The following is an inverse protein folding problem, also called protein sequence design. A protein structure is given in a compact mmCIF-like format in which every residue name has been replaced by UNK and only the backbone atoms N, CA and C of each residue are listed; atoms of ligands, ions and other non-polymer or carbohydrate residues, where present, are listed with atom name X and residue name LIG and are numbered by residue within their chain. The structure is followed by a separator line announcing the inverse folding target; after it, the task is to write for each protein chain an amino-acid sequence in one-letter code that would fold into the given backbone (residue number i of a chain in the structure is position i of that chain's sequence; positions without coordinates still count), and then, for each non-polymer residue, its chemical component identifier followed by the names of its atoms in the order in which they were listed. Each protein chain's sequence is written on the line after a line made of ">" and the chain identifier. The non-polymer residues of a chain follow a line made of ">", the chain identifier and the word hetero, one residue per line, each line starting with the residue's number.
data_IF_895659297385
#
_entry.id   IF_895659297385
#
_cell.length_a   1.000
_cell.length_b   1.000
_cell.length_c   1.000
_cell.angle_alpha   90.00
_cell.angle_beta   90.00
_cell.angle_gamma   90.00
#
_symmetry.space_group_name_H-M   'P 1'
#
loop_
_entity.id
_entity.type
_entity.pdbx_description
1 polymer ?
#
# COMPACT_ATOMS: atom_id res chain seq x y z
N UNK A 1 -28.92 4.62 -5.67
CA UNK A 1 -28.48 4.51 -4.73
C UNK A 1 -27.63 3.39 -3.97
N UNK A 2 -28.57 2.39 -4.13
CA UNK A 2 -27.75 0.57 -3.92
C UNK A 2 -26.18 0.29 -4.64
N UNK A 3 -26.90 1.18 -5.93
CA UNK A 3 -25.47 0.76 -7.00
C UNK A 3 -24.41 1.01 -6.22
N UNK A 4 -24.03 2.52 -6.14
CA UNK A 4 -23.09 3.33 -5.19
C UNK A 4 -22.98 2.51 -4.30
N UNK A 5 -23.55 2.35 -3.66
CA UNK A 5 -22.70 1.50 -1.93
C UNK A 5 -22.33 0.32 -2.03
N UNK A 6 -22.60 -0.56 -3.00
CA UNK A 6 -22.27 -1.73 -4.06
C UNK A 6 -20.74 -1.11 -4.18
N UNK A 7 -20.77 -0.40 -5.21
CA UNK A 7 -19.20 -0.04 -6.22
C UNK A 7 -18.66 0.79 -4.50
N UNK A 8 -19.37 1.34 -4.15
CA UNK A 8 -18.80 2.03 -2.35
C UNK A 8 -17.79 1.03 -2.01
N UNK A 9 -18.44 0.05 -1.12
CA UNK A 9 -18.15 -1.23 -0.16
C UNK A 9 -17.12 -2.43 -1.65
N UNK A 10 -16.82 -2.56 -2.69
CA UNK A 10 -16.26 -2.98 -3.82
C UNK A 10 -14.77 -2.34 -3.98
N UNK A 11 -14.99 -1.25 -3.79
CA UNK A 11 -13.53 -0.33 -4.37
C UNK A 11 -12.74 -0.15 -3.20
N UNK A 12 -13.24 0.44 -2.01
CA UNK A 12 -12.40 0.75 -0.71
C UNK A 12 -12.41 0.12 0.05
N UNK A 13 -13.36 -0.44 0.38
CA UNK A 13 -13.53 -1.57 2.11
C UNK A 13 -13.10 -3.09 1.82
N UNK A 14 -13.52 -3.63 1.23
CA UNK A 14 -13.44 -4.78 0.52
C UNK A 14 -12.04 -5.08 0.34
N UNK A 15 -11.40 -4.18 -0.32
CA UNK A 15 -10.23 -4.46 -1.03
C UNK A 15 -8.79 -4.25 0.49
N UNK A 16 -9.78 -3.31 1.89
CA UNK A 16 -9.07 -3.05 2.72
C UNK A 16 -9.02 -4.24 3.76
N UNK A 17 -10.36 -4.51 3.86
CA UNK A 17 -10.41 -5.53 4.78
C UNK A 17 -10.03 -7.09 4.61
N UNK A 18 -9.72 -7.39 2.94
CA UNK A 18 -8.51 -8.82 2.64
C UNK A 18 -7.76 -8.18 2.98
N UNK A 19 -7.10 -7.00 2.59
CA UNK A 19 -5.74 -6.73 2.89
C UNK A 19 -5.36 -7.12 4.59
N UNK A 20 -6.03 -6.81 5.43
CA UNK A 20 -5.86 -7.19 7.07
C UNK A 20 -6.21 -8.13 7.74
N UNK A 21 -7.12 -9.14 6.46
CA UNK A 21 -7.80 -10.49 7.03
C UNK A 21 -6.32 -11.52 6.76
N UNK A 22 -5.70 -11.27 5.47
CA UNK A 22 -4.47 -11.86 4.72
C UNK A 22 -3.40 -11.62 5.38
N UNK A 23 -3.03 -10.24 5.83
CA UNK A 23 -1.91 -10.17 6.07
C UNK A 23 -0.60 -11.07 7.30
N UNK A 24 -1.55 -11.78 8.18
CA UNK A 24 -0.43 -12.96 8.88
C UNK A 24 0.09 -14.01 7.41
N UNK A 25 -0.73 -14.15 6.22
CA UNK A 25 -0.13 -15.30 5.67
C UNK A 25 0.78 -14.95 4.41
N UNK A 26 0.88 -13.15 4.30
CA UNK A 26 1.76 -12.66 3.22
C UNK A 26 2.94 -12.36 4.21
N UNK A 27 2.93 -12.67 5.59
CA UNK A 27 4.00 -12.10 6.14
C UNK A 27 5.15 -12.94 5.93
N UNK A 28 6.64 -12.57 6.05
CA UNK A 28 7.26 -14.02 6.23
C UNK A 28 7.11 -15.27 7.42
N UNK A 29 8.12 -16.01 6.63
CA UNK A 29 8.04 -17.51 7.51
C UNK A 29 8.89 -17.29 8.90
N UNK A 30 9.88 -16.44 8.83
CA UNK A 30 10.76 -16.08 10.16
C UNK A 30 10.03 -14.78 10.94
N UNK A 31 8.77 -14.19 10.76
CA UNK A 31 7.65 -13.61 11.76
C UNK A 31 6.50 -14.22 11.86
N UNK A 32 5.97 -13.80 13.03
CA UNK A 32 4.41 -14.29 13.28
C UNK A 32 3.81 -13.08 13.92
N UNK A 33 2.75 -12.33 13.65
CA UNK A 33 2.65 -11.27 14.20
C UNK A 33 3.56 -10.18 14.75
N UNK A 34 4.68 -9.71 14.00
CA UNK A 34 5.50 -9.18 14.34
C UNK A 34 6.44 -9.23 15.70
N UNK A 35 6.59 -10.72 15.55
CA UNK A 35 7.62 -11.36 16.57
C UNK A 35 8.30 -12.33 15.99
N UNK A 36 9.43 -12.36 15.81
CA UNK A 36 10.63 -13.32 15.15
C UNK A 36 10.90 -14.56 15.86
N UNK A 37 10.64 -15.41 15.19
CA UNK A 37 10.28 -17.18 14.98
C UNK A 37 11.48 -18.10 14.81
N UNK A 38 11.56 -19.00 14.67
CA UNK A 38 12.19 -20.00 13.67
C UNK A 38 11.24 -20.22 12.48
N UNK A 39 11.63 -20.59 11.60
CA UNK A 39 11.68 -20.52 10.14
C UNK A 39 10.29 -22.30 10.00
N UNK A 40 11.16 -22.70 11.05
CA UNK A 40 10.78 -24.74 11.60
C UNK A 40 9.29 -24.44 12.29
N UNK A 41 8.94 -23.49 12.86
CA UNK A 41 8.05 -23.84 14.30
C UNK A 41 6.70 -23.29 12.84
N UNK A 42 6.99 -21.80 11.84
CA UNK A 42 5.48 -21.29 10.81
C UNK A 42 4.97 -22.54 10.85
N UNK A 43 5.23 -23.57 10.28
CA UNK A 43 4.03 -23.93 9.84
C UNK A 43 3.22 -25.14 10.52
N UNK A 44 3.77 -25.16 12.05
CA UNK A 44 2.95 -25.72 13.22
C UNK A 44 1.50 -25.74 13.07
N UNK A 45 0.91 -26.43 14.13
CA UNK A 45 -0.87 -26.48 14.18
C UNK A 45 -0.79 -25.44 15.14
N UNK A 46 -0.18 -25.16 16.04
CA UNK A 46 -0.20 -24.19 16.97
C UNK A 46 -0.70 -22.69 16.10
N UNK A 47 0.50 -22.31 15.50
CA UNK A 47 0.52 -21.38 14.61
C UNK A 47 -0.24 -21.26 13.35
N UNK A 48 -1.01 -22.12 12.77
CA UNK A 48 -1.51 -22.23 11.76
C UNK A 48 -2.69 -21.78 12.63
N UNK A 49 -3.43 -22.47 13.27
CA UNK A 49 -4.52 -22.68 14.49
C UNK A 49 -4.38 -20.65 14.64
N UNK A 50 -3.56 -19.97 15.17
CA UNK A 50 -3.36 -18.76 15.24
C UNK A 50 -3.93 -18.24 14.12
N UNK A 51 -3.45 -18.26 13.48
CA UNK A 51 -3.05 -17.44 11.74
C UNK A 51 -4.74 -17.32 11.35
N UNK A 52 -5.74 -18.28 11.61
CA UNK A 52 -6.90 -18.89 11.00
C UNK A 52 -7.82 -18.40 12.03
N UNK A 53 -7.93 -18.07 13.32
CA UNK A 53 -8.16 -17.41 14.09
C UNK A 53 -8.25 -15.91 14.17
N UNK A 54 -7.44 -15.32 13.72
CA UNK A 54 -7.20 -13.96 13.35
C UNK A 54 -7.95 -13.71 11.84
N UNK A 55 -7.90 -14.57 11.20
CA UNK A 55 -7.97 -14.45 9.74
C UNK A 55 -9.99 -14.50 10.15
N UNK A 56 -10.57 -15.58 10.36
CA UNK A 56 -11.88 -15.59 11.07
C UNK A 56 -12.57 -14.29 12.02
N UNK A 57 -12.28 -13.76 13.02
CA UNK A 57 -12.10 -12.72 13.99
C UNK A 57 -12.32 -11.37 12.47
N UNK A 58 -11.24 -11.17 12.16
CA UNK A 58 -11.43 -9.90 11.11
C UNK A 58 -12.48 -10.33 9.95
N UNK A 59 -12.31 -11.13 9.57
CA UNK A 59 -13.80 -11.49 8.73
C UNK A 59 -14.81 -11.43 8.95
N UNK A 60 -15.52 -11.85 10.09
CA UNK A 60 -16.66 -11.53 10.75
C UNK A 60 -16.70 -10.19 11.20
N UNK A 61 -15.46 -9.58 11.54
CA UNK A 61 -16.06 -7.89 11.81
C UNK A 61 -15.95 -7.38 10.59
N UNK A 62 -15.13 -7.75 9.45
CA UNK A 62 -15.69 -7.09 7.84
C UNK A 62 -17.22 -7.24 8.03
N UNK A 63 -17.60 -8.36 7.78
CA UNK A 63 -18.67 -8.67 7.43
C UNK A 63 -19.70 -7.79 8.70
N UNK A 64 -19.52 -7.72 9.45
CA UNK A 64 -20.54 -6.70 10.46
C UNK A 64 -20.73 -5.38 9.97
N UNK A 65 -19.12 -5.24 9.81
CA UNK A 65 -19.06 -3.42 9.09
C UNK A 65 -19.67 -3.67 8.00
N UNK A 66 -19.65 -4.15 7.01
CA UNK A 66 -20.14 -4.40 5.69
C UNK A 66 -21.92 -3.94 6.42
N UNK A 67 -22.55 -4.94 6.90
CA UNK A 67 -23.80 -4.97 7.03
C UNK A 67 -24.42 -3.50 8.32
N UNK A 68 -24.15 -3.02 8.96
CA UNK A 68 -23.80 -1.88 9.44
C UNK A 68 -24.15 -0.86 8.12
N UNK A 69 -22.96 -0.68 7.52
CA UNK A 69 -22.59 0.36 6.35
C UNK A 69 -23.69 0.00 5.22
N UNK A 70 -24.26 -0.81 4.49
CA UNK A 70 -25.12 -1.21 4.18
C UNK A 70 -26.64 -0.46 4.97
N UNK A 71 -27.15 -1.49 5.97
CA UNK A 71 -28.37 -1.09 6.97
C UNK A 71 -28.44 0.70 7.05
N UNK A 72 -27.29 1.39 7.55
CA UNK A 72 -27.51 2.55 7.43
C UNK A 72 -27.44 3.62 6.51
N UNK A 73 -27.12 3.04 5.17
CA UNK A 73 -26.89 3.33 3.97
C UNK A 73 -28.31 3.16 3.09
N UNK A 74 -29.10 2.21 3.64
CA UNK A 74 -30.62 2.25 3.22
C UNK A 74 -31.29 2.62 3.61
N UNK A 75 -31.45 3.11 4.85
CA UNK A 75 -32.69 3.70 6.01
C UNK A 75 -32.38 5.18 6.22
N UNK A 76 -31.24 5.68 5.73
CA UNK A 76 -31.09 6.90 5.27
C UNK A 76 -30.99 7.60 4.02
N UNK A 77 -31.96 8.87 3.65
CA UNK A 77 -31.38 9.85 2.67
C UNK A 77 -29.95 10.19 2.89
N UNK A 78 -28.94 9.68 2.65
CA UNK A 78 -27.80 10.40 2.45
C UNK A 78 -27.74 11.70 1.68
N UNK A 79 -27.04 13.02 1.80
CA UNK A 79 -26.11 13.71 0.86
C UNK A 79 -24.80 12.96 0.41
N UNK A 80 -24.28 13.32 -1.09
CA UNK A 80 -23.07 12.64 -0.78
C UNK A 80 -22.03 13.08 -0.02
N UNK A 81 -21.81 14.26 0.55
CA UNK A 81 -20.87 14.47 1.60
C UNK A 81 -20.99 13.72 3.11
N UNK A 82 -22.37 13.39 3.15
CA UNK A 82 -22.53 12.46 4.33
C UNK A 82 -22.07 10.82 4.12
N UNK A 83 -22.11 10.39 2.85
CA UNK A 83 -21.82 9.34 2.41
C UNK A 83 -19.85 9.36 2.68
N UNK A 84 -19.39 10.28 2.06
CA UNK A 84 -17.71 10.34 2.28
C UNK A 84 -17.11 10.11 3.52
N UNK A 85 -18.35 11.26 4.36
CA UNK A 85 -17.97 11.19 6.15
C UNK A 85 -18.13 9.65 6.74
N UNK A 86 -19.06 8.68 6.00
CA UNK A 86 -19.88 7.99 6.43
C UNK A 86 -18.41 6.91 5.82
N UNK A 87 -17.86 6.27 4.92
CA UNK A 87 -16.73 5.90 4.41
C UNK A 87 -15.32 5.46 5.37
N UNK A 88 -15.31 7.26 5.36
CA UNK A 88 -13.69 7.78 6.11
C UNK A 88 -14.01 7.03 7.75
N UNK A 89 -14.86 7.13 8.32
CA UNK A 89 -15.27 7.08 9.94
C UNK A 89 -15.00 5.81 9.65
N UNK A 90 -16.10 4.74 8.34
CA UNK A 90 -15.89 3.43 8.87
C UNK A 90 -14.43 2.82 8.62
N UNK A 91 -13.87 3.11 7.45
CA UNK A 91 -12.53 2.78 7.04
C UNK A 91 -11.71 2.96 8.70
N UNK A 92 -12.11 4.07 9.38
CA UNK A 92 -10.83 4.53 10.38
C UNK A 92 -11.08 3.95 11.72
N UNK A 93 -12.63 3.28 12.05
CA UNK A 93 -13.21 2.24 13.00
C UNK A 93 -12.49 1.10 12.84
N UNK A 94 -12.69 0.52 11.86
CA UNK A 94 -12.25 -0.83 11.43
C UNK A 94 -11.04 -0.87 11.48
N UNK A 95 -9.63 0.42 11.28
CA UNK A 95 -8.27 -0.05 11.28
C UNK A 95 -8.31 0.35 12.40
N UNK A 96 -8.78 0.79 13.20
CA UNK A 96 -8.57 1.08 15.19
C UNK A 96 -9.15 -0.68 15.87
N UNK A 97 -9.92 -1.05 15.59
CA UNK A 97 -10.91 -2.45 15.79
C UNK A 97 -9.31 -3.51 15.15
N UNK A 98 -9.22 -3.58 13.95
CA UNK A 98 -8.20 -4.46 13.48
C UNK A 98 -7.08 -4.54 14.21
N UNK A 99 -6.17 -3.56 14.62
CA UNK A 99 -5.20 -2.47 15.10
C UNK A 99 -5.47 -3.65 16.65
N UNK A 100 -6.15 -2.96 17.18
CA UNK A 100 -6.39 -3.98 18.98
C UNK A 100 -6.50 -5.17 18.65
N UNK A 101 -6.83 -6.13 18.09
CA UNK A 101 -7.11 -7.49 17.56
C UNK A 101 -5.94 -8.05 17.12
N UNK A 102 -5.35 -7.30 16.60
CA UNK A 102 -3.32 -7.47 16.07
C UNK A 102 -2.86 -7.16 17.43
N UNK A 103 -2.78 -6.48 18.26
CA UNK A 103 -2.08 -6.46 19.82
C UNK A 103 -2.74 -7.83 20.08
N UNK A 104 -4.18 -8.16 20.73
CA UNK A 104 -4.20 -9.46 21.11
C UNK A 104 -2.72 -10.69 20.78
N UNK A 105 -3.17 -10.64 19.49
CA UNK A 105 -2.59 -11.87 19.27
C UNK A 105 -0.78 -11.72 19.06
N UNK A 106 -0.51 -10.21 18.82
CA UNK A 106 0.94 -10.19 18.84
C UNK A 106 1.36 -10.31 20.96
N UNK A 107 0.47 -9.55 21.47
CA UNK A 107 0.87 -10.25 23.25
C UNK A 107 0.83 -11.57 23.11
N UNK A 108 0.34 -12.45 22.95
CA UNK A 108 -0.14 -14.20 22.83
C UNK A 108 1.04 -14.70 21.73
N UNK A 109 1.77 -13.99 20.91
CA UNK A 109 3.19 -14.76 20.20
C UNK A 109 4.01 -14.56 21.00
N UNK A 110 4.40 -13.05 21.64
CA UNK A 110 5.20 -12.87 23.13
C UNK A 110 5.70 -13.72 23.77
N UNK A 111 3.91 -14.54 24.51
CA UNK A 111 3.77 -14.88 25.59
C UNK A 111 4.49 -16.58 25.29
N UNK A 112 4.16 -16.94 23.99
CA UNK A 112 4.33 -18.17 23.61
C UNK A 112 5.96 -18.19 23.05
N UNK A 113 6.71 -17.40 22.42
CA UNK A 113 8.11 -17.15 22.51
C UNK A 113 8.91 -17.29 24.00
N UNK A 114 8.39 -16.65 24.93
CA UNK A 114 8.94 -16.33 25.71
C UNK A 114 8.93 -17.74 26.80
N UNK A 115 7.81 -18.85 26.52
CA UNK A 115 7.67 -20.09 27.32
C UNK A 115 8.40 -20.99 26.52
N UNK A 116 8.49 -21.03 24.83
CA UNK A 116 9.85 -21.98 23.89
C UNK A 116 10.82 -21.69 24.38
N UNK A 117 11.47 -20.71 24.83
CA UNK A 117 12.97 -20.12 25.14
C UNK A 117 13.27 -20.09 23.52
N UNK A 118 12.70 -19.83 22.83
CA UNK A 118 13.21 -19.72 20.84
C UNK A 118 14.91 -19.09 21.08
N UNK A 119 14.67 -17.97 21.77
CA UNK A 119 16.34 -17.18 21.40
C UNK A 119 17.56 -17.72 22.21
N UNK A 120 17.03 -18.75 23.07
CA UNK A 120 18.47 -19.04 24.44
C UNK A 120 19.50 -20.02 23.82
N UNK A 121 19.10 -20.47 22.56
CA UNK A 121 19.94 -21.27 22.17
C UNK A 121 21.42 -21.42 20.86
N UNK A 122 21.45 -20.41 20.33
CA UNK A 122 21.36 -20.02 18.89
C UNK A 122 21.91 -18.84 18.86
N UNK A 123 23.55 -19.20 18.64
CA UNK A 123 24.98 -17.80 18.13
C UNK A 123 24.06 -17.06 16.65
N UNK A 124 24.30 -15.47 17.21
CA UNK A 124 24.04 -14.79 16.40
C UNK A 124 25.60 -14.23 15.26
N UNK A 125 25.49 -14.99 14.05
CA UNK A 125 26.40 -14.66 12.91
C UNK A 125 25.32 -13.85 11.85
N UNK A 126 25.97 -12.69 11.79
CA UNK A 126 26.32 -11.56 11.31
C UNK A 126 26.63 -11.78 9.69
N UNK A 127 26.03 -12.17 8.82
CA UNK A 127 26.34 -12.49 7.33
C UNK A 127 25.83 -11.48 6.89
N UNK A 128 27.17 -10.32 6.55
CA UNK A 128 27.03 -8.94 5.74
C UNK A 128 27.68 -9.34 4.23
N UNK A 129 26.37 -9.60 3.22
CA UNK A 129 26.72 -9.72 1.83
C UNK A 129 26.58 -8.63 1.41
N UNK A 130 28.17 -7.56 1.08
CA UNK A 130 28.48 -6.62 0.22
C UNK A 130 28.02 -6.63 -1.39
N UNK A 131 28.07 -7.91 -1.59
CA UNK A 131 27.83 -7.96 -3.31
C UNK A 131 25.78 -7.59 -3.85
N UNK A 132 25.21 -7.88 -2.36
CA UNK A 132 23.98 -7.35 -2.39
C UNK A 132 23.94 -6.09 -3.32
N UNK A 133 24.37 -4.78 -3.10
CA UNK A 133 24.24 -3.60 -3.14
C UNK A 133 24.39 -3.64 -4.45
N UNK A 134 25.18 -4.45 -5.15
CA UNK A 134 25.82 -4.58 -6.52
C UNK A 134 24.70 -5.02 -7.66
N UNK A 135 23.27 -5.11 -7.35
CA UNK A 135 22.63 -5.98 -7.98
C UNK A 135 21.65 -4.99 -8.52
N UNK A 136 21.12 -4.92 -9.34
CA UNK A 136 20.00 -4.12 -10.12
C UNK A 136 18.74 -4.16 -9.33
N UNK A 137 18.09 -3.98 -7.84
CA UNK A 137 16.70 -4.07 -7.14
C UNK A 137 15.53 -3.49 -7.75
N UNK A 138 15.62 -2.57 -8.25
CA UNK A 138 14.44 -1.77 -8.89
C UNK A 138 14.42 -1.77 -10.45
N UNK A 139 13.45 -1.23 -10.97
CA UNK A 139 13.42 -0.64 -12.48
C UNK A 139 14.44 1.02 -12.15
N UNK A 140 14.70 1.41 -13.38
CA UNK A 140 14.97 2.40 -13.28
C UNK A 140 13.82 4.11 -13.37
N UNK A 141 14.02 5.06 -12.24
CA UNK A 141 13.16 5.92 -12.79
C UNK A 141 12.87 6.49 -13.98
N UNK A 142 13.61 6.31 -15.15
CA UNK A 142 13.55 6.72 -16.03
C UNK A 142 12.37 6.78 -16.91
N UNK A 143 11.98 5.46 -16.45
CA UNK A 143 10.30 5.47 -16.93
C UNK A 143 9.30 5.94 -16.62
N UNK A 144 9.67 6.68 -15.36
CA UNK A 144 8.60 7.70 -15.31
C UNK A 144 8.72 8.86 -16.42
N UNK A 145 9.52 8.81 -17.30
CA UNK A 145 9.51 10.25 -18.52
C UNK A 145 8.46 9.86 -19.25
N UNK A 146 7.45 8.79 -19.37
CA UNK A 146 6.06 8.09 -19.63
C UNK A 146 5.42 9.52 -19.44
N UNK A 147 4.56 9.11 -17.89
CA UNK A 147 3.73 9.80 -17.58
C UNK A 147 3.94 11.68 -17.31
N UNK A 148 5.89 11.96 -17.07
CA UNK A 148 5.52 13.24 -17.34
C UNK A 148 5.55 13.95 -19.02
N UNK A 149 5.75 13.11 -19.93
CA UNK A 149 5.37 13.71 -21.11
C UNK A 149 3.92 13.65 -21.46
N UNK A 150 3.01 13.13 -20.77
CA UNK A 150 1.41 12.79 -20.75
C UNK A 150 1.04 13.90 -20.18
N UNK A 151 1.62 14.32 -19.08
CA UNK A 151 0.98 15.31 -18.14
C UNK A 151 1.19 16.58 -18.62
N UNK A 152 2.54 16.97 -19.32
CA UNK A 152 2.96 18.40 -20.36
C UNK A 152 2.51 18.49 -21.24
N UNK A 153 1.96 17.07 -22.00
CA UNK A 153 1.18 17.53 -23.14
C UNK A 153 0.10 17.72 -22.79
N UNK A 154 -1.10 17.29 -22.45
CA UNK A 154 -2.12 17.64 -21.75
C UNK A 154 -2.52 18.75 -21.28
N UNK A 155 -1.36 19.54 -20.51
CA UNK A 155 -1.42 21.01 -20.37
C UNK A 155 -1.22 21.75 -21.02
N UNK A 156 -0.25 21.66 -22.30
CA UNK A 156 -0.05 22.01 -23.81
C UNK A 156 -1.30 22.18 -23.84
N UNK A 157 -1.90 20.91 -24.94
CA UNK A 157 -3.18 20.69 -25.25
C UNK A 157 -4.41 21.57 -24.50
N UNK A 158 -4.33 21.57 -23.43
CA UNK A 158 -5.61 22.23 -22.41
C UNK A 158 -5.48 23.78 -22.24
N UNK A 159 -4.10 24.25 -22.54
CA UNK A 159 -3.90 25.96 -22.67
C UNK A 159 -4.35 26.34 -23.62
N UNK A 160 -3.87 25.66 -25.03
CA UNK A 160 -4.19 26.08 -26.41
C UNK A 160 -5.61 25.47 -27.01
N UNK A 161 -6.45 24.86 -25.75
CA UNK A 161 -7.76 24.70 -26.28
C UNK A 161 -8.58 25.64 -25.10
N UNK A 162 -7.92 26.32 -24.21
CA UNK A 162 -8.36 27.18 -23.08
C UNK A 162 -10.03 28.10 -23.65
N UNK A 163 -9.90 28.72 -24.54
CA UNK A 163 -11.12 29.30 -25.25
C UNK A 163 -12.42 28.60 -25.00
N UNK A 164 -12.20 27.18 -26.01
CA UNK A 164 -13.19 26.33 -25.94
C UNK A 164 -13.02 25.52 -24.75
N UNK A 165 -13.16 25.70 -23.61
CA UNK A 165 -13.54 24.93 -22.06
C UNK A 165 -14.43 25.63 -21.89
N UNK A 166 -15.49 25.10 -22.00
CA UNK A 166 -17.03 25.40 -20.92
C UNK A 166 -16.74 26.37 -20.02
N UNK A 167 -17.70 27.46 -19.69
CA UNK A 167 -17.53 28.41 -18.38
C UNK A 167 -17.82 27.21 -16.85
N UNK A 168 -18.58 26.38 -17.05
CA UNK A 168 -18.42 25.58 -16.00
C UNK A 168 -17.77 23.99 -15.97
N UNK A 169 -16.88 23.90 -15.65
CA UNK A 169 -16.17 22.92 -15.65
C UNK A 169 -16.62 21.63 -14.30
N UNK A 170 -17.25 20.37 -14.91
CA UNK A 170 -17.45 19.35 -14.33
C UNK A 170 -16.16 19.02 -13.33
N UNK A 171 -16.56 18.90 -12.25
CA UNK A 171 -15.56 18.79 -10.82
C UNK A 171 -15.56 16.72 -10.51
N UNK A 172 -17.18 16.62 -9.88
CA UNK A 172 -17.63 15.88 -9.42
C UNK A 172 -18.93 14.98 -10.49
N UNK A 173 -18.45 13.63 -10.39
CA UNK A 173 -19.89 12.59 -10.99
C UNK A 173 -20.28 11.28 -10.26
N UNK A 174 -21.76 11.47 -9.95
CA UNK A 174 -21.92 10.08 -9.08
C UNK A 174 -21.40 8.89 -10.40
N UNK A 175 -21.65 7.73 -9.48
CA UNK A 175 -21.92 6.36 -10.52
C UNK A 175 -22.61 5.89 -11.35
N UNK A 176 -23.87 7.10 -11.70
CA UNK A 176 -24.94 7.31 -12.52
C UNK A 176 -24.07 7.98 -13.86
N UNK A 177 -22.97 8.65 -13.57
CA UNK A 177 -22.80 9.41 -14.48
C UNK A 177 -23.35 11.25 -14.38
N UNK A 178 -23.91 11.07 -13.41
CA UNK A 178 -24.38 12.84 -13.31
C UNK A 178 -23.32 13.74 -12.64
N UNK A 179 -23.74 15.03 -13.21
CA UNK A 179 -22.93 16.07 -12.86
C UNK A 179 -23.20 16.31 -11.27
N UNK A 180 -22.66 16.05 -10.55
CA UNK A 180 -22.80 16.79 -8.83
C UNK A 180 -22.04 17.93 -7.98
N UNK A 181 -21.01 18.07 -9.31
CA UNK A 181 -20.26 19.33 -8.59
C UNK A 181 -19.37 20.20 -9.72
N UNK A 182 -19.80 21.46 -10.17
CA UNK A 182 -19.30 22.14 -10.95
C UNK A 182 -18.08 23.23 -10.13
N UNK A 183 -16.99 23.38 -10.75
CA UNK A 183 -16.23 24.84 -10.87
C UNK A 183 -16.20 25.55 -11.95
N UNK A 184 -16.20 26.71 -11.43
CA UNK A 184 -16.10 28.28 -12.29
C UNK A 184 -14.60 28.00 -13.33
N UNK A 185 -14.43 28.22 -14.59
CA UNK A 185 -13.44 28.12 -15.40
C UNK A 185 -12.31 29.04 -14.78
N UNK A 186 -11.10 28.69 -14.58
CA UNK A 186 -10.09 29.60 -14.61
C UNK A 186 -8.45 28.70 -14.55
N UNK A 187 -7.36 29.36 -14.34
CA UNK A 187 -6.30 28.33 -14.94
C UNK A 187 -6.00 28.01 -13.34
N UNK A 188 -6.26 28.21 -12.13
CA UNK A 188 -6.42 27.37 -11.06
C UNK A 188 -6.97 26.31 -11.32
N UNK A 189 -8.69 26.58 -11.60
CA UNK A 189 -9.31 25.18 -11.99
C UNK A 189 -8.67 23.65 -12.78
N UNK A 190 -8.81 24.87 -14.22
CA UNK A 190 -7.93 23.98 -15.33
C UNK A 190 -6.50 23.03 -14.81
N UNK A 191 -5.72 23.44 -13.52
CA UNK A 191 -4.48 22.94 -13.28
C UNK A 191 -4.50 22.31 -12.64
N UNK A 192 -5.56 21.94 -11.86
CA UNK A 192 -5.99 21.52 -10.34
C UNK A 192 -5.28 20.12 -10.62
N UNK A 193 -5.91 19.58 -11.99
CA UNK A 193 -5.94 18.24 -12.27
C UNK A 193 -4.42 17.43 -12.78
N UNK A 194 -3.90 18.48 -13.35
CA UNK A 194 -2.35 17.69 -13.74
C UNK A 194 -1.08 18.39 -12.78
N UNK A 195 -2.01 19.13 -11.22
CA UNK A 195 -0.57 20.05 -10.35
C UNK A 195 -0.76 18.18 -9.36
N UNK A 196 -2.07 17.32 -9.26
CA UNK A 196 -2.35 16.43 -8.89
C UNK A 196 -1.89 15.42 -9.23
N UNK A 197 -1.40 14.87 -10.68
CA UNK A 197 -1.11 14.06 -11.73
C UNK A 197 0.61 14.45 -10.81
N UNK A 198 0.97 15.28 -10.89
CA UNK A 198 2.54 15.66 -10.99
C UNK A 198 2.82 15.25 -9.45
N UNK A 199 2.03 15.37 -8.47
CA UNK A 199 2.00 14.83 -7.03
C UNK A 199 2.09 13.62 -7.03
N UNK A 200 1.30 12.83 -7.44
CA UNK A 200 1.11 11.39 -7.57
C UNK A 200 2.43 10.76 -8.38
N UNK A 201 3.03 11.37 -9.26
CA UNK A 201 4.38 11.15 -9.82
C UNK A 201 5.19 10.71 -8.45
N UNK A 202 5.49 11.95 -8.47
CA UNK A 202 6.99 12.16 -7.23
C UNK A 202 6.46 11.36 -6.36
N UNK A 203 4.78 11.11 -5.80
CA UNK A 203 5.05 9.55 -4.72
C UNK A 203 5.53 8.50 -5.21
N UNK A 204 4.93 8.23 -6.41
CA UNK A 204 5.09 6.99 -7.44
C UNK A 204 6.97 6.74 -7.57
N UNK A 205 7.84 7.88 -7.52
CA UNK A 205 9.24 8.20 -8.22
C UNK A 205 9.68 7.47 -6.55
N UNK A 206 9.21 8.40 -5.52
CA UNK A 206 9.84 8.15 -4.25
C UNK A 206 9.44 6.46 -3.70
N UNK A 207 8.67 6.29 -3.66
CA UNK A 207 8.19 4.56 -3.80
C UNK A 207 9.09 4.02 -4.43
N UNK A 208 9.40 3.80 -5.49
CA UNK A 208 10.09 3.09 -6.66
C UNK A 208 11.53 3.01 -6.19
N UNK A 209 12.24 4.28 -5.68
CA UNK A 209 13.49 5.14 -5.08
C UNK A 209 13.37 4.05 -3.54
N UNK A 210 12.40 4.19 -2.58
CA UNK A 210 12.68 3.38 -1.57
C UNK A 210 12.46 1.60 -1.55
N UNK A 211 12.00 1.39 -2.68
CA UNK A 211 11.99 -0.17 -3.45
C UNK A 211 13.53 -0.72 -3.24
N UNK A 212 14.86 0.10 -3.87
CA UNK A 212 15.95 0.02 -3.79
C UNK A 212 16.80 0.54 -2.52
N UNK A 213 16.43 1.28 -1.97
CA UNK A 213 17.38 1.80 -1.10
C UNK A 213 16.91 1.42 0.52
N UNK A 214 15.78 0.76 0.87
CA UNK A 214 15.12 0.42 1.98
C UNK A 214 16.16 -0.95 2.67
N UNK A 215 16.47 -1.16 3.48
CA UNK A 215 17.28 -2.00 4.39
C UNK A 215 16.66 -3.49 3.79
N UNK A 216 16.94 -4.43 3.74
CA UNK A 216 17.10 -5.87 3.90
C UNK A 216 16.92 -6.66 5.11
N UNK A 217 15.97 -7.69 4.81
CA UNK A 217 16.13 -8.44 6.43
C UNK A 217 15.77 -9.83 5.26
N UNK A 218 17.35 -10.23 5.33
CA UNK A 218 17.83 -11.41 4.90
C UNK A 218 17.41 -12.75 6.08
N UNK A 219 17.29 -13.82 5.91
CA UNK A 219 17.06 -15.27 6.35
C UNK A 219 18.57 -15.34 6.93
N UNK A 220 19.20 -15.79 7.82
CA UNK A 220 20.39 -16.23 8.17
C UNK A 220 20.50 -17.56 7.82
N UNK A 221 19.23 -18.21 7.64
CA UNK A 221 19.47 -19.95 7.46
C UNK A 221 20.06 -20.04 6.06
N UNK A 222 19.33 -19.13 4.73
CA UNK A 222 19.98 -19.20 3.78
C UNK A 222 20.35 -17.68 3.20
N UNK A 223 21.22 -17.16 3.32
CA UNK A 223 21.47 -15.65 3.11
C UNK A 223 21.27 -15.45 1.07
N UNK A 224 21.89 -16.84 0.74
CA UNK A 224 22.12 -16.40 -0.84
C UNK A 224 20.78 -16.57 -1.44
N UNK A 225 19.91 -17.65 -1.25
CA UNK A 225 18.20 -17.35 -1.56
C UNK A 225 17.43 -16.74 -1.15
N UNK A 226 17.43 -16.15 0.11
CA UNK A 226 16.91 -15.17 0.73
C UNK A 226 17.01 -13.73 -0.23
N UNK A 227 18.47 -13.39 -0.61
CA UNK A 227 18.60 -11.99 -1.29
C UNK A 227 18.02 -12.57 -2.92
N UNK A 228 18.21 -13.54 -3.29
CA UNK A 228 17.51 -13.53 -4.67
C UNK A 228 16.01 -13.53 -4.48
N UNK A 229 15.40 -14.04 -3.54
CA UNK A 229 14.20 -13.66 -3.35
C UNK A 229 14.05 -12.35 -2.96
N UNK A 230 14.45 -11.86 -2.55
CA UNK A 230 14.24 -9.98 -2.61
C UNK A 230 14.49 -9.23 -3.06
N UNK A 231 15.58 -9.89 -3.97
CA UNK A 231 15.81 -9.43 -5.80
C UNK A 231 14.55 -9.13 -6.23
N UNK A 232 13.56 -10.52 -6.63
CA UNK A 232 12.59 -11.18 -7.74
C UNK A 232 11.55 -10.12 -7.17
N UNK A 233 11.40 -9.42 -5.52
CA UNK A 233 10.38 -9.24 -4.92
C UNK A 233 10.11 -7.40 -5.29
N UNK A 234 11.55 -6.98 -4.62
CA UNK A 234 11.91 -5.72 -5.44
C UNK A 234 11.73 -5.18 -7.09
N UNK A 235 11.97 -5.90 -7.63
CA UNK A 235 11.66 -6.20 -8.63
C UNK A 235 10.15 -6.05 -9.54
N UNK A 236 9.92 -7.32 -8.85
CA UNK A 236 8.07 -6.65 -9.13
C UNK A 236 7.55 -5.68 -8.84
N UNK A 237 7.67 -5.57 -7.55
CA UNK A 237 6.96 -4.46 -7.00
C UNK A 237 7.46 -2.84 -7.41
N UNK A 238 8.56 -2.73 -8.03
CA UNK A 238 9.42 -1.55 -8.69
C UNK A 238 8.22 -2.04 -9.87
N UNK A 239 8.18 -2.83 -10.61
CA UNK A 239 7.61 -2.82 -11.75
C UNK A 239 6.13 -2.23 -11.80
N UNK A 240 4.93 -3.06 -10.50
CA UNK A 240 4.01 -2.34 -10.37
C UNK A 240 3.70 -0.96 -9.86
N UNK A 241 4.74 -0.57 -9.57
CA UNK A 241 4.93 0.89 -9.28
C UNK A 241 5.11 1.23 -10.40
N UNK A 242 5.94 1.67 -11.23
CA UNK A 242 6.18 2.11 -12.56
C UNK A 242 4.56 1.96 -13.59
N UNK A 243 4.16 0.40 -13.95
CA UNK A 243 2.99 0.70 -14.16
C UNK A 243 1.59 1.20 -13.81
N UNK A 244 1.59 1.03 -12.32
CA UNK A 244 0.46 1.81 -12.04
C UNK A 244 0.92 3.06 -12.03
N UNK A 245 2.12 3.61 -11.91
CA UNK A 245 1.90 4.76 -12.16
C UNK A 245 1.60 5.77 -13.56
N UNK A 246 2.32 4.45 -14.72
CA UNK A 246 1.86 5.29 -16.20
C UNK A 246 -0.09 4.92 -16.37
N UNK A 247 -0.68 4.06 -15.84
CA UNK A 247 -1.53 4.08 -16.28
C UNK A 247 -2.68 4.67 -15.08
N UNK A 248 -2.50 5.46 -13.77
CA UNK A 248 -3.16 6.17 -13.23
C UNK A 248 -2.73 7.58 -14.01
N UNK A 249 -1.60 7.69 -15.31
CA UNK A 249 -1.31 8.80 -15.24
C UNK A 249 -2.10 9.10 -16.61
N UNK A 250 -2.57 7.50 -17.46
CA UNK A 250 -3.17 7.78 -18.63
C UNK A 250 -4.64 8.45 -18.32
N UNK A 251 -5.29 7.60 -17.28
CA UNK A 251 -6.74 7.80 -16.49
C UNK A 251 -6.95 9.42 -16.23
N UNK A 252 -6.04 9.83 -15.62
CA UNK A 252 -6.06 11.04 -15.02
C UNK A 252 -6.12 12.25 -16.61
N UNK A 253 -5.32 11.77 -17.47
CA UNK A 253 -5.07 12.71 -18.69
C UNK A 253 -6.86 12.49 -19.51
N UNK A 254 -6.84 11.73 -19.36
CA UNK A 254 -8.48 11.37 -20.26
C UNK A 254 -9.64 11.77 -19.52
N UNK A 255 -9.26 12.32 -18.11
CA UNK A 255 -10.47 13.14 -17.53
C UNK A 255 -9.87 14.56 -17.64
N UNK A 256 -8.86 14.80 -17.73
CA UNK A 256 -8.56 15.98 -18.18
C UNK A 256 -8.61 16.83 -19.92
N UNK A 257 -8.53 15.41 -20.61
CA UNK A 257 -8.86 15.59 -22.03
C UNK A 257 -10.41 16.14 -22.41
N UNK A 258 -10.71 15.63 -21.24
CA UNK A 258 -12.74 15.77 -21.15
C UNK A 258 -13.12 16.75 -20.82
N UNK A 259 -12.39 18.04 -20.74
CA UNK A 259 -12.31 19.44 -20.63
C UNK A 259 -12.92 20.01 -21.82
N UNK A 260 -12.10 19.52 -22.61
CA UNK A 260 -12.01 20.14 -24.62
C UNK A 260 -12.37 19.71 -25.11
N UNK A 261 -12.70 17.79 -24.72
CA UNK A 261 -13.14 16.91 -26.21
C UNK A 261 -14.92 16.36 -25.78
N UNK A 262 -15.48 16.35 -25.97
CA UNK A 262 -17.26 15.72 -25.70
C UNK A 262 -16.68 14.29 -25.52
N UNK A 263 -16.01 13.67 -24.59
CA UNK A 263 -15.56 12.40 -23.75
C UNK A 263 -17.03 11.92 -23.21
N UNK A 264 -17.84 10.85 -23.70
CA UNK A 264 -18.80 10.43 -23.04
C UNK A 264 -18.48 9.84 -21.41
N UNK A 265 -19.60 10.47 -20.76
CA UNK A 265 -19.19 10.22 -19.47
C UNK A 265 -19.24 8.70 -18.55
N UNK A 266 -20.18 7.92 -19.20
CA UNK A 266 -20.04 6.54 -19.08
C UNK A 266 -18.18 5.90 -19.62
N UNK A 267 -17.74 6.50 -20.36
CA UNK A 267 -16.52 5.78 -20.50
C UNK A 267 -15.30 6.49 -19.78
N UNK A 268 -15.80 7.45 -18.92
CA UNK A 268 -14.81 7.82 -18.02
C UNK A 268 -14.78 6.93 -17.06
N UNK A 269 -16.12 6.86 -15.92
CA UNK A 269 -16.98 6.06 -15.20
C UNK A 269 -15.93 5.14 -15.42
N UNK A 270 -16.74 3.97 -16.46
CA UNK A 270 -15.97 2.53 -16.55
C UNK A 270 -14.37 2.77 -16.73
N UNK A 271 -13.61 3.53 -17.41
CA UNK A 271 -12.34 3.75 -17.88
C UNK A 271 -11.88 3.79 -16.13
N UNK A 272 -12.42 4.22 -15.69
CA UNK A 272 -11.77 4.80 -13.83
C UNK A 272 -12.31 3.62 -13.13
N UNK A 273 -13.41 2.75 -12.99
CA UNK A 273 -13.29 1.36 -12.12
C UNK A 273 -12.77 0.40 -12.88
N UNK A 274 -12.74 0.31 -14.24
CA UNK A 274 -11.44 -0.90 -14.39
C UNK A 274 -10.00 -0.95 -14.09
N UNK A 275 -10.01 0.14 -14.54
CA UNK A 275 -8.27 0.88 -13.64
C UNK A 275 -8.27 0.80 -12.56
N UNK A 276 -9.06 0.72 -11.85
CA UNK A 276 -8.61 0.56 -10.26
C UNK A 276 -9.00 -0.84 -9.90
N UNK A 277 -9.91 -1.24 -10.31
CA UNK A 277 -10.05 -3.02 -9.97
C UNK A 277 -8.67 -3.77 -10.59
N UNK A 278 -8.12 -3.20 -12.18
CA UNK A 278 -7.10 -4.08 -12.39
C UNK A 278 -5.80 -3.81 -11.33
N UNK A 279 -5.30 -2.71 -11.32
CA UNK A 279 -4.10 -2.42 -9.93
C UNK A 279 -4.58 -2.91 -8.51
N UNK A 280 -6.05 -3.42 -8.02
CA UNK A 280 -6.26 -3.87 -6.79
C UNK A 280 -5.94 -5.49 -7.56
N UNK A 281 -6.34 -5.70 -8.09
CA UNK A 281 -6.72 -7.06 -8.55
C UNK A 281 -4.73 -7.46 -8.73
N UNK A 282 -4.13 -6.49 -9.30
CA UNK A 282 -2.58 -7.29 -9.59
C UNK A 282 -2.45 -6.67 -8.22
N UNK A 283 -2.11 -5.84 -7.30
CA UNK A 283 -1.46 -5.66 -6.20
C UNK A 283 -1.92 -7.09 -5.24
N UNK A 284 -2.94 -7.83 -5.04
CA UNK A 284 -3.52 -8.85 -4.55
C UNK A 284 -2.61 -10.15 -5.29
N UNK A 285 -2.47 -10.23 -6.48
CA UNK A 285 -1.90 -11.64 -7.13
C UNK A 285 -0.58 -10.97 -6.49
N UNK A 286 0.49 -9.97 -6.69
CA UNK A 286 1.41 -9.56 -6.42
C UNK A 286 1.70 -10.21 -5.03
N UNK A 287 1.12 -9.91 -3.93
CA UNK A 287 1.08 -9.87 -2.69
C UNK A 287 1.06 -11.43 -2.23
N UNK A 288 0.34 -12.13 -3.00
CA UNK A 288 -0.26 -13.99 -3.17
C UNK A 288 1.26 -14.26 -3.16
N UNK A 289 1.93 -14.18 -4.25
CA UNK A 289 2.38 -14.45 -5.05
C UNK A 289 4.32 -14.76 -4.50
N UNK A 290 4.69 -13.36 -3.56
CA UNK A 290 5.83 -12.66 -3.20
C UNK A 290 6.15 -13.08 -1.80
N UNK A 291 4.44 -12.70 -1.64
CA UNK A 291 5.17 -12.35 -0.02
C UNK A 291 5.89 -11.66 0.17
N UNK A 292 6.15 -11.03 1.33
CA UNK A 292 6.83 -10.02 2.23
C UNK A 292 8.43 -10.46 2.12
N UNK A 293 9.17 -9.50 0.98
CA UNK A 293 10.60 -9.94 0.96
C UNK A 293 10.74 -10.97 -0.19
N UNK A 294 9.57 -11.78 -0.76
CA UNK A 294 9.53 -12.70 -1.38
C UNK A 294 9.85 -13.91 -0.91
N UNK A 295 9.38 -14.20 0.11
CA UNK A 295 9.56 -15.65 1.11
C UNK A 295 8.26 -16.29 0.30
N UNK A 296 8.04 -16.05 -0.30
CA UNK A 296 6.82 -17.43 -1.32
C UNK A 296 7.83 -17.56 -2.79
N UNK A 297 8.23 -16.55 -3.17
CA UNK A 297 9.13 -17.43 -4.50
C UNK A 297 9.87 -18.52 -4.52
N UNK A 298 9.77 -19.46 -4.78
CA UNK A 298 10.50 -20.15 -5.19
C UNK A 298 11.73 -20.28 -6.20
N UNK A 299 12.56 -20.89 -5.41
CA UNK A 299 14.21 -20.86 -5.08
C UNK A 299 14.84 -22.01 -5.44
N UNK A 300 15.38 -23.00 -6.31
CA UNK A 300 15.79 -24.40 -6.48
C UNK A 300 17.07 -23.70 -5.62
N UNK A 301 17.70 -23.75 -4.52
CA UNK A 301 19.27 -23.65 -4.11
C UNK A 301 19.34 -25.00 -3.08
N UNK A 302 20.63 -25.51 -2.95
CA UNK A 302 20.85 -26.17 -1.90
C UNK A 302 21.10 -25.64 -0.93
N UNK A 303 20.80 -25.89 0.52
CA UNK A 303 20.71 -25.17 1.35
C UNK A 303 21.69 -26.03 2.71
N UNK A 304 23.08 -26.39 2.53
CA UNK A 304 24.36 -26.50 3.59
C UNK A 304 24.11 -24.90 4.14
N UNK A 305 23.20 -25.11 5.34
CA UNK A 305 23.23 -23.68 6.35
C UNK A 305 22.78 -24.05 7.61
N UNK A 306 23.44 -24.00 8.86
CA UNK A 306 23.09 -24.32 9.77
C UNK A 306 22.11 -23.13 10.20
N UNK A 307 20.87 -23.11 10.72
CA UNK A 307 19.65 -22.01 11.09
C UNK A 307 20.32 -21.13 11.97
N UNK A 308 20.57 -19.98 11.27
CA UNK A 308 20.92 -18.85 12.18
C UNK A 308 19.67 -17.53 13.07
N UNK A 309 19.12 -17.52 13.64
CA UNK A 309 17.84 -16.79 14.10
C UNK A 309 18.36 -15.43 14.68
N UNK A 310 17.95 -14.46 14.00
CA UNK A 310 18.05 -13.02 14.01
C UNK A 310 17.33 -12.39 15.06
N UNK A 311 17.44 -12.33 16.37
CA UNK A 311 16.36 -11.86 17.25
C UNK A 311 16.44 -10.06 17.51
N UNK A 312 16.12 -9.44 17.21
CA UNK A 312 16.04 -7.88 17.16
C UNK A 312 14.74 -7.56 17.59
N UNK A 313 14.06 -8.39 17.80
CA UNK A 313 12.53 -7.87 18.53
C UNK A 313 12.42 -6.47 19.64
N UNK A 314 13.32 -6.55 20.36
CA UNK A 314 13.99 -5.51 21.09
C UNK A 314 13.73 -3.96 20.50
N UNK A 315 13.60 -3.72 18.72
CA UNK A 315 13.66 -2.26 18.28
C UNK A 315 12.26 -2.14 17.68
N UNK A 316 11.64 -3.33 17.83
CA UNK A 316 10.33 -3.30 17.18
C UNK A 316 9.28 -2.95 18.23
N UNK A 317 8.26 -2.19 18.48
CA UNK A 317 7.77 -1.69 19.02
C UNK A 317 6.02 -1.76 18.78
N UNK A 318 5.42 -2.60 19.50
CA UNK A 318 4.17 -3.22 18.98
C UNK A 318 4.26 -4.11 17.59
N UNK A 319 5.08 -4.62 17.67
CA UNK A 319 5.71 -5.54 16.32
C UNK A 319 5.71 -5.11 15.25
N UNK A 320 5.68 -3.85 14.92
CA UNK A 320 4.98 -3.20 13.20
C UNK A 320 5.88 -1.55 13.13
N UNK A 321 6.71 -0.98 14.69
CA UNK A 321 7.40 0.06 14.45
C UNK A 321 8.93 -0.14 14.78
N UNK A 322 9.40 0.33 13.65
CA UNK A 322 11.07 -0.11 13.75
C UNK A 322 11.22 1.02 14.64
N UNK A 323 12.05 0.87 16.14
CA UNK A 323 12.63 1.58 16.36
C UNK A 323 14.07 1.94 17.22
N UNK A 324 15.08 2.28 16.05
CA UNK A 324 16.85 1.90 16.64
C UNK A 324 17.17 3.50 16.39
N UNK A 325 18.14 4.18 17.28
CA UNK A 325 18.39 4.87 16.89
C UNK A 325 20.03 5.16 16.50
N UNK A 326 20.55 3.93 17.07
CA UNK A 326 21.59 3.68 16.58
C UNK A 326 21.78 3.29 14.88
N UNK A 327 21.04 2.52 14.27
CA UNK A 327 20.92 2.02 12.86
C UNK A 327 20.59 3.30 11.82
N UNK A 328 21.50 3.92 11.60
CA UNK A 328 21.46 4.57 10.26
C UNK A 328 20.38 4.58 8.83
N UNK A 329 19.74 3.90 9.04
CA UNK A 329 19.20 2.91 8.04
C UNK A 329 17.75 4.18 8.69
N UNK A 330 16.71 4.47 7.39
CA UNK A 330 15.64 5.57 7.15
C UNK A 330 14.33 4.26 6.94
N UNK A 331 14.54 3.87 6.12
CA UNK A 331 13.58 2.69 5.79
C UNK A 331 13.74 1.18 6.01
N UNK A 332 13.09 0.51 6.55
CA UNK A 332 13.46 -1.10 6.59
C UNK A 332 11.92 -2.13 6.35
N UNK A 333 12.20 -3.30 5.67
CA UNK A 333 11.31 -4.32 5.25
C UNK A 333 9.85 -4.32 6.47
N UNK A 334 9.12 -3.87 6.57
CA UNK A 334 7.64 -4.34 7.48
C UNK A 334 7.82 -5.83 7.98
N UNK A 335 7.86 -6.06 9.39
CA UNK A 335 7.64 -7.28 10.25
C UNK A 335 6.17 -8.20 9.70
N UNK A 336 5.35 -7.45 9.58
CA UNK A 336 3.86 -7.83 9.98
C UNK A 336 3.00 -7.01 8.43
N UNK A 337 2.72 -7.48 7.32
CA UNK A 337 2.50 -7.01 6.22
C UNK A 337 3.29 -6.94 5.32
N UNK A 338 3.30 -6.43 3.72
CA UNK A 338 3.92 -6.35 2.72
C UNK A 338 4.46 -4.68 2.44
N UNK A 339 5.95 -4.71 2.16
CA UNK A 339 6.02 -3.58 2.12
C UNK A 339 7.66 -2.69 3.09
N UNK A 340 7.12 -1.51 3.58
CA UNK A 340 8.44 -0.88 4.43
C UNK A 340 7.51 -0.26 5.39
N UNK A 341 8.72 0.42 6.03
CA UNK A 341 8.12 1.19 7.55
C UNK A 341 9.58 2.14 7.66
N UNK A 342 9.59 3.41 8.15
CA UNK A 342 10.24 4.19 8.69
C UNK A 342 11.12 3.61 9.92
N UNK A 343 12.21 3.90 10.17
CA UNK A 343 12.64 3.97 11.66
C UNK A 343 12.37 5.38 12.57
N UNK A 344 11.76 4.92 12.97
CA UNK A 344 10.53 5.90 14.05
C UNK A 344 11.69 6.65 15.02
N UNK A 345 13.10 6.07 15.27
CA UNK A 345 13.99 6.19 15.89
C UNK A 345 15.44 7.75 15.42
N UNK A 346 14.70 7.76 13.92
CA UNK A 346 15.45 9.03 13.18
C UNK A 346 14.75 9.90 12.88
N UNK A 347 15.57 11.47 13.63
CA UNK A 347 14.36 12.41 13.57
C UNK A 347 14.02 12.75 11.34
N UNK A 348 15.06 12.07 10.80
CA UNK A 348 14.50 12.57 9.59
C UNK A 348 13.35 11.62 9.04
N UNK A 349 13.01 10.76 9.85
CA UNK A 349 11.91 9.81 9.26
C UNK A 349 10.66 10.74 9.90
N UNK A 350 10.77 11.65 10.71
CA UNK A 350 9.55 12.45 11.50
C UNK A 350 9.60 13.92 10.16
N UNK A 351 10.77 14.12 9.74
CA UNK A 351 10.91 15.36 8.39
C UNK A 351 10.21 14.78 7.56
N UNK A 352 10.60 13.65 6.76
CA UNK A 352 9.58 13.15 5.41
C UNK A 352 8.03 12.92 5.85
N UNK A 353 7.38 12.03 7.45
CA UNK A 353 5.86 12.13 7.52
C UNK A 353 5.17 13.39 7.37
N UNK A 354 5.96 14.66 7.88
CA UNK A 354 5.58 15.71 8.06
C UNK A 354 5.17 16.65 6.70
N UNK A 355 6.47 16.79 5.83
CA UNK A 355 6.43 16.78 4.98
C UNK A 355 5.74 16.65 3.80
N UNK A 356 5.27 15.29 4.19
CA UNK A 356 4.59 14.60 3.10
C UNK A 356 3.39 14.98 3.20
N UNK A 357 2.78 15.26 4.71
CA UNK A 357 1.80 15.74 5.42
C UNK A 357 1.54 17.31 4.86
N UNK A 358 2.64 18.17 4.88
CA UNK A 358 2.18 19.76 4.46
C UNK A 358 2.04 19.53 3.09
N UNK A 359 2.91 19.21 2.02
CA UNK A 359 2.88 19.12 0.67
C UNK A 359 1.04 18.65 0.23
N UNK A 360 0.40 17.66 0.54
CA UNK A 360 -0.34 16.95 0.90
C UNK A 360 -1.71 18.18 0.68
N UNK A 361 -1.32 18.41 2.22
CA UNK A 361 -2.84 19.66 2.34
C UNK A 361 -2.41 21.33 1.69
N UNK A 362 -1.22 21.29 1.72
CA UNK A 362 -0.98 22.24 0.47
C UNK A 362 -1.60 22.19 -0.80
N UNK A 363 -1.57 20.78 -1.41
CA UNK A 363 -2.21 20.53 -2.40
C UNK A 363 -3.75 20.29 -2.92
N UNK A 364 -4.38 19.60 -1.81
CA UNK A 364 -5.39 19.81 -1.33
C UNK A 364 -6.16 21.17 -1.33
N UNK A 365 -5.52 22.09 -0.36
CA UNK A 365 -6.08 23.43 -0.31
C UNK A 365 -6.01 24.23 -2.01
N UNK A 366 -4.97 24.38 -2.74
CA UNK A 366 -4.34 24.57 -4.00
C UNK A 366 -5.76 24.03 -5.19
N UNK A 367 -6.02 23.06 -4.89
CA UNK A 367 -7.79 21.75 -5.84
C UNK A 367 -8.97 22.74 -5.43
N UNK A 368 -9.04 22.70 -4.30
CA UNK A 368 -10.36 23.35 -3.74
C UNK A 368 -10.40 24.81 -3.51
#
# INVERSE_FOLDING_TARGET
>A
MMTNLILLITLTLLPAFISIMFIPYWTRKTESFGVSIPADIYDTSALKSMRKKYTIIIGVISLLTICVFLGYGLFTNMSESMVGWLVGTTITLFMIISFMIYLIFHQKMKQIKSTAKWGRQRTQKLAIHTQFRQQKLRYSNNWFIVPFVLIFSTIILTFLSYEHIPEKIPMQYNFQGEITNFATKSYRTVLALPITQLYLILIFIFVNTLTGKAKQQLSAENPEKSMHQNTIFRRRWSAFTIFGGIILSMLLSTVQLSFIYSIPQGFLITTAVITVFAIIIWAFILSYKTGQGGSRVTVSMDSNGKTVNRDDDRYWKLGQFYVNKDDPTIFIEKRFGIGWTMNWGRPISWVIVIGFILITLGIVLLTI
#
